data_IF_692088607516
#
_entry.id   IF_692088607516
#
_cell.length_a   1.000
_cell.length_b   1.000
_cell.length_c   1.000
_cell.angle_alpha   90.00
_cell.angle_beta   90.00
_cell.angle_gamma   90.00
#
_symmetry.space_group_name_H-M   'P 1'
#
loop_
_entity.id
_entity.type
_entity.pdbx_description
1 polymer ?
#
# COMPACT_ATOMS: atom_id res chain seq x y z
N UNK A 1 -14.22 7.82 -12.06
CA UNK A 1 -14.91 9.52 -12.12
C UNK A 1 -14.47 10.18 -11.27
N UNK A 2 -14.26 9.85 -9.99
CA UNK A 2 -13.33 10.72 -9.01
C UNK A 2 -12.04 11.24 -9.78
N UNK A 3 -11.23 10.86 -10.20
CA UNK A 3 -9.84 11.03 -10.71
C UNK A 3 -9.79 12.13 -11.37
N UNK A 4 -10.65 11.56 -12.25
CA UNK A 4 -11.34 12.99 -13.76
C UNK A 4 -11.56 14.06 -12.95
N UNK A 5 -12.23 14.52 -11.76
CA UNK A 5 -12.94 15.53 -11.13
C UNK A 5 -11.97 16.23 -9.84
N UNK A 6 -10.52 15.92 -10.33
CA UNK A 6 -9.63 16.46 -9.38
C UNK A 6 -8.25 16.15 -9.67
N UNK A 7 -7.80 17.44 -9.31
CA UNK A 7 -6.12 17.21 -9.51
C UNK A 7 -5.06 16.42 -8.25
N UNK A 8 -6.03 16.25 -6.98
CA UNK A 8 -5.80 15.64 -5.76
C UNK A 8 -5.12 13.68 -6.07
N UNK A 9 -3.72 13.48 -6.00
CA UNK A 9 -3.75 12.17 -5.80
C UNK A 9 -4.83 11.06 -5.53
N UNK A 10 -5.32 10.17 -6.56
CA UNK A 10 -6.26 9.15 -5.84
C UNK A 10 -5.62 7.96 -6.11
N UNK A 11 -5.82 6.98 -5.00
CA UNK A 11 -5.14 5.81 -4.77
C UNK A 11 -6.62 4.91 -5.36
N UNK A 12 -6.88 3.92 -5.90
CA UNK A 12 -7.30 3.13 -5.91
C UNK A 12 -7.33 1.36 -5.21
N UNK A 13 -8.19 1.10 -4.62
CA UNK A 13 -8.06 -0.23 -4.19
C UNK A 13 -8.71 -1.42 -5.29
N UNK A 14 -8.23 -1.99 -5.43
CA UNK A 14 -8.88 -3.27 -6.25
C UNK A 14 -9.83 -4.05 -5.26
N UNK A 15 -11.41 -4.20 -5.18
CA UNK A 15 -11.99 -5.15 -4.41
C UNK A 15 -12.56 -5.90 -4.88
N UNK A 16 -12.63 -7.45 -4.29
CA UNK A 16 -13.42 -8.55 -4.41
C UNK A 16 -13.02 -9.75 -4.36
N UNK A 17 -13.78 -10.66 -4.40
CA UNK A 17 -13.53 -12.13 -3.72
C UNK A 17 -12.23 -13.08 -4.85
N UNK A 18 -12.35 -14.17 -3.83
CA UNK A 18 -11.33 -15.10 -5.31
C UNK A 18 -10.90 -15.50 -6.70
N UNK A 19 -12.17 -14.78 -6.97
CA UNK A 19 -12.65 -15.36 -8.77
C UNK A 19 -12.74 -14.08 -9.70
N UNK A 20 -13.24 -14.51 -10.95
CA UNK A 20 -13.07 -13.30 -11.90
C UNK A 20 -13.62 -11.50 -11.42
N UNK A 21 -14.05 -11.72 -10.23
CA UNK A 21 -14.73 -10.36 -9.45
C UNK A 21 -13.35 -9.46 -9.49
N UNK A 22 -12.56 -10.13 -8.61
CA UNK A 22 -11.01 -9.40 -8.48
C UNK A 22 -10.27 -9.20 -9.75
N UNK A 23 -9.96 -9.71 -10.43
CA UNK A 23 -9.46 -9.43 -11.53
C UNK A 23 -10.33 -8.57 -12.95
N UNK A 24 -11.63 -8.50 -12.59
CA UNK A 24 -12.52 -7.20 -13.13
C UNK A 24 -12.18 -5.87 -12.58
N UNK A 25 -12.46 -6.09 -11.24
CA UNK A 25 -11.86 -5.14 -10.23
C UNK A 25 -10.68 -3.98 -10.73
N UNK A 26 -9.41 -4.97 -10.73
CA UNK A 26 -7.98 -4.76 -10.91
C UNK A 26 -7.96 -3.94 -12.16
N UNK A 27 -8.91 -4.93 -13.71
CA UNK A 27 -8.67 -4.21 -14.57
C UNK A 27 -9.62 -2.63 -14.78
N UNK A 28 -10.47 -2.87 -14.11
CA UNK A 28 -10.90 -1.61 -14.10
C UNK A 28 -10.18 -0.06 -13.61
N UNK A 29 -10.05 -0.29 -12.53
CA UNK A 29 -8.92 0.27 -11.76
C UNK A 29 -7.70 0.67 -12.81
N UNK A 30 -7.48 -0.23 -13.26
CA UNK A 30 -5.53 0.39 -14.07
C UNK A 30 -6.06 0.91 -15.37
N UNK A 31 -6.44 0.60 -16.19
CA UNK A 31 -7.64 0.97 -17.29
C UNK A 31 -7.81 2.57 -17.11
N UNK A 32 -7.16 3.36 -17.09
CA UNK A 32 -7.43 4.97 -17.02
C UNK A 32 -6.91 5.55 -18.10
N UNK A 33 -7.39 6.75 -18.89
CA UNK A 33 -7.39 7.18 -20.17
C UNK A 33 -6.47 7.77 -19.61
N UNK A 34 -5.05 8.40 -20.59
CA UNK A 34 -3.67 9.38 -20.83
C UNK A 34 -4.70 10.42 -20.07
N UNK A 35 -3.76 11.41 -19.13
CA UNK A 35 -4.10 12.52 -18.42
C UNK A 35 -4.54 12.12 -16.92
N UNK A 36 -5.39 11.22 -16.52
CA UNK A 36 -6.27 11.09 -15.61
C UNK A 36 -5.74 9.32 -14.55
N UNK A 37 -4.23 9.74 -13.96
CA UNK A 37 -3.97 8.56 -13.68
C UNK A 37 -4.17 8.40 -12.22
N UNK A 38 -4.32 7.42 -12.10
CA UNK A 38 -4.90 6.42 -10.44
C UNK A 38 -3.91 5.27 -10.03
N UNK A 39 -2.97 5.46 -8.92
CA UNK A 39 -2.31 4.63 -8.13
C UNK A 39 -2.89 3.59 -7.90
N UNK A 40 -2.43 1.92 -8.11
CA UNK A 40 -3.48 1.21 -7.76
C UNK A 40 -2.47 0.28 -7.00
N UNK A 41 -3.16 -0.25 -5.64
CA UNK A 41 -2.79 -1.25 -5.30
C UNK A 41 -2.84 -2.96 -5.41
N UNK A 42 -2.48 -3.69 -4.38
CA UNK A 42 -2.77 -4.97 -4.56
C UNK A 42 -4.28 -5.15 -4.18
N UNK A 43 -5.11 -6.23 -4.66
CA UNK A 43 -6.30 -6.31 -4.58
C UNK A 43 -7.07 -6.45 -2.93
N UNK A 44 -7.68 -6.03 -2.61
CA UNK A 44 -8.21 -5.55 -0.99
C UNK A 44 -6.95 -4.85 -0.31
N UNK A 45 -6.03 -4.28 -0.69
CA UNK A 45 -4.83 -3.65 -0.37
C UNK A 45 -4.97 -2.41 0.37
N UNK A 46 -5.90 -2.33 0.75
CA UNK A 46 -6.57 -1.41 1.76
C UNK A 46 -5.24 -0.54 3.37
N UNK A 47 -4.57 -1.31 3.58
CA UNK A 47 -3.42 -0.96 4.35
C UNK A 47 -2.61 -0.56 4.00
N UNK A 48 -1.94 -0.93 2.59
CA UNK A 48 -0.76 -0.32 1.45
C UNK A 48 -1.34 0.90 1.05
N UNK A 49 -2.82 1.11 0.90
CA UNK A 49 -3.21 1.87 0.01
C UNK A 49 -3.27 3.27 1.27
N UNK A 50 -3.81 2.97 2.19
CA UNK A 50 -3.08 3.91 3.80
C UNK A 50 -1.49 4.28 4.07
N UNK A 51 -1.03 3.55 3.75
CA UNK A 51 0.49 4.09 3.93
C UNK A 51 0.87 4.81 3.03
N UNK A 52 0.44 4.58 1.74
CA UNK A 52 1.25 5.14 0.51
C UNK A 52 0.80 6.23 0.46
N UNK A 53 -0.98 6.67 0.81
CA UNK A 53 -1.38 7.72 1.16
C UNK A 53 -0.55 8.98 2.06
N UNK A 54 -0.38 7.96 3.23
CA UNK A 54 0.83 8.80 4.44
C UNK A 54 2.39 8.58 3.81
N UNK A 55 2.82 8.38 3.00
CA UNK A 55 3.87 8.42 2.05
C UNK A 55 4.06 9.46 1.20
N UNK A 56 3.10 9.80 0.41
CA UNK A 56 2.32 10.90 -0.19
C UNK A 56 2.61 12.38 0.40
N UNK A 57 1.61 12.23 1.68
CA UNK A 57 1.57 13.36 2.47
C UNK A 57 3.04 14.16 3.31
N UNK A 58 3.71 12.50 3.46
CA UNK A 58 5.26 12.95 3.95
C UNK A 58 6.43 13.49 3.38
N UNK A 59 5.96 13.69 1.82
CA UNK A 59 6.85 14.28 1.07
C UNK A 59 7.26 16.18 1.08
N UNK A 60 5.72 16.42 1.81
CA UNK A 60 5.53 17.85 2.61
C UNK A 60 5.79 17.49 4.17
N UNK A 61 5.82 16.73 4.94
CA UNK A 61 5.70 16.71 6.03
C UNK A 61 6.91 15.84 6.52
N UNK A 62 7.52 16.81 7.69
CA UNK A 62 8.80 15.85 8.08
C UNK A 62 8.15 15.14 9.14
N UNK A 63 7.51 15.69 10.31
CA UNK A 63 7.25 14.87 10.95
C UNK A 63 6.26 13.45 10.53
N UNK A 64 5.52 13.87 9.91
CA UNK A 64 4.70 12.21 9.50
C UNK A 64 5.69 11.25 8.87
N UNK A 65 6.68 11.81 8.01
CA UNK A 65 8.06 10.94 7.43
C UNK A 65 8.60 10.47 8.75
N UNK A 66 9.18 11.35 10.19
CA UNK A 66 9.73 10.31 11.14
C UNK A 66 8.62 9.53 11.50
N UNK A 67 7.49 9.66 11.39
CA UNK A 67 6.68 8.49 12.33
C UNK A 67 6.36 7.53 11.21
N UNK A 68 6.55 7.54 9.72
CA UNK A 68 6.48 6.15 9.06
C UNK A 68 7.59 5.94 9.04
N UNK A 69 9.28 6.17 9.40
CA UNK A 69 10.36 5.77 9.25
C UNK A 69 10.83 4.71 10.82
N UNK A 70 9.91 5.32 12.04
CA UNK A 70 10.08 4.41 13.09
C UNK A 70 9.08 3.73 12.94
N UNK A 71 8.17 3.41 11.91
CA UNK A 71 6.82 2.25 11.69
C UNK A 71 8.16 1.16 11.17
N UNK A 72 9.01 1.76 10.11
CA UNK A 72 9.43 0.62 8.96
C UNK A 72 10.69 -0.07 10.37
N UNK A 73 11.30 1.03 10.64
CA UNK A 73 11.94 0.38 12.01
C UNK A 73 11.50 -0.84 12.89
N UNK A 74 10.28 -0.62 13.75
CA UNK A 74 10.14 -0.99 14.80
C UNK A 74 9.41 -2.08 13.55
N UNK A 75 8.69 -2.48 12.26
CA UNK A 75 8.56 -3.57 11.25
C UNK A 75 9.83 -4.66 11.29
N UNK A 76 11.04 -3.93 10.74
CA UNK A 76 12.23 -4.75 10.91
C UNK A 76 12.86 -5.43 11.32
N UNK A 77 12.92 -5.34 13.12
CA UNK A 77 13.14 -5.25 14.29
C UNK A 77 12.18 -6.48 14.51
N UNK A 78 10.90 -6.42 14.38
CA UNK A 78 9.56 -7.50 14.80
C UNK A 78 10.18 -8.69 13.41
N UNK A 79 10.57 -8.28 12.40
CA UNK A 79 10.95 -9.23 11.00
C UNK A 79 11.96 -10.34 12.09
N UNK A 80 13.24 -9.76 12.06
CA UNK A 80 14.68 -10.16 12.69
C UNK A 80 14.56 -10.82 13.74
N UNK A 81 13.12 -10.29 15.13
CA UNK A 81 13.44 -10.93 16.18
C UNK A 81 12.52 -12.40 15.58
N UNK A 82 11.42 -12.52 14.51
CA UNK A 82 11.08 -13.71 14.32
C UNK A 82 12.12 -14.99 13.53
N UNK A 83 12.75 -14.29 12.86
CA UNK A 83 14.06 -15.26 12.11
C UNK A 83 14.86 -15.53 13.21
N UNK A 84 14.97 -15.05 14.76
CA UNK A 84 15.94 -15.38 15.15
C UNK A 84 15.26 -16.69 16.52
N UNK A 85 14.30 -16.18 16.20
CA UNK A 85 13.30 -17.21 17.42
C UNK A 85 13.10 -18.61 16.14
N UNK A 86 13.06 -18.46 15.21
CA UNK A 86 13.23 -19.43 14.45
C UNK A 86 14.08 -20.43 14.08
N UNK A 87 15.57 -19.28 14.03
CA UNK A 87 16.76 -19.92 13.82
C UNK A 87 16.97 -20.56 14.99
N UNK A 88 16.63 -20.50 15.85
CA UNK A 88 16.79 -21.23 17.38
C UNK A 88 15.90 -22.26 17.89
N UNK A 89 14.71 -22.53 16.74
CA UNK A 89 14.18 -23.57 17.33
C UNK A 89 14.59 -24.69 16.36
N UNK A 90 15.40 -24.37 15.26
CA UNK A 90 15.82 -25.35 14.34
C UNK A 90 17.50 -25.89 14.36
N UNK A 91 18.01 -25.00 15.13
CA UNK A 91 19.37 -25.02 15.50
C UNK A 91 19.84 -25.62 17.04
N UNK A 92 19.20 -27.21 17.06
CA UNK A 92 19.31 -27.59 18.34
C UNK A 92 19.53 -28.92 17.91
#
# INVERSE_FOLDING_TARGET
AIAANTTLPVIGIPCGSQNLGAIDALLSTVQMPSGIPVATVAVNGGANAALLSAQILAVEDSGLAEKLDAKRKSDLENVLQNDAEISSQFNV
#
